data_IF_818319546360
#
_entry.id   IF_818319546360
#
_cell.length_a   1.000
_cell.length_b   1.000
_cell.length_c   1.000
_cell.angle_alpha   90.00
_cell.angle_beta   90.00
_cell.angle_gamma   90.00
#
_symmetry.space_group_name_H-M   'P 1'
#
loop_
_entity.id
_entity.type
_entity.pdbx_description
1 polymer ?
#
# COMPACT_ATOMS: atom_id res chain seq x y z
N UNK A 1 13.45 -4.72 -4.55
CA UNK A 1 11.87 -4.53 -4.17
C UNK A 1 11.98 -3.27 -4.54
N UNK A 2 10.29 -2.45 -5.11
CA UNK A 2 10.13 -0.81 -4.63
C UNK A 2 9.28 -0.77 -3.51
N UNK A 3 10.12 0.01 -2.84
CA UNK A 3 9.13 1.18 -2.00
C UNK A 3 7.90 1.90 -2.71
N UNK A 4 6.77 2.00 -2.69
CA UNK A 4 5.88 2.70 -2.98
C UNK A 4 5.07 3.63 -1.76
N UNK A 5 5.19 5.05 -1.73
CA UNK A 5 4.65 6.05 -1.03
C UNK A 5 3.85 6.69 -1.48
N UNK A 6 2.87 7.27 -0.41
CA UNK A 6 1.71 8.28 -0.92
C UNK A 6 1.70 9.47 0.21
N UNK A 7 1.70 10.57 -0.17
CA UNK A 7 1.73 11.68 1.39
C UNK A 7 0.63 12.31 0.76
N UNK A 8 -0.67 12.65 1.81
CA UNK A 8 -1.29 13.79 1.90
C UNK A 8 -1.62 13.76 3.36
N UNK A 9 -2.47 15.14 3.32
CA UNK A 9 -3.42 15.41 3.92
C UNK A 9 -2.59 15.23 5.93
N UNK A 10 -1.35 15.38 5.90
CA UNK A 10 -0.44 15.00 7.02
C UNK A 10 -0.52 13.78 7.83
N UNK A 11 -0.47 12.54 6.24
CA UNK A 11 -0.65 11.45 6.78
C UNK A 11 0.64 10.91 5.69
N UNK A 12 0.51 9.34 5.80
CA UNK A 12 1.24 8.78 4.80
C UNK A 12 0.66 7.10 4.76
N UNK A 13 1.28 6.69 3.37
CA UNK A 13 0.71 5.39 3.35
C UNK A 13 1.99 4.90 2.55
N UNK A 14 2.52 3.16 2.84
CA UNK A 14 3.39 2.82 2.05
C UNK A 14 2.90 1.83 1.58
N UNK A 15 3.36 0.81 0.84
CA UNK A 15 3.32 -0.68 0.17
C UNK A 15 4.46 -0.73 -0.46
N UNK A 16 4.80 -2.38 -0.34
CA UNK A 16 5.44 -2.84 -0.98
C UNK A 16 5.21 -3.78 -2.22
N UNK A 17 6.27 -3.28 -3.54
CA UNK A 17 6.17 -4.00 -4.50
C UNK A 17 7.40 -5.06 -5.17
N UNK A 18 7.39 -6.80 -4.65
CA UNK A 18 8.35 -7.20 -4.96
C UNK A 18 8.33 -7.45 -6.50
N UNK A 19 9.96 -7.99 -6.88
CA UNK A 19 10.02 -7.87 -8.26
C UNK A 19 10.14 -9.72 -8.28
N UNK A 20 10.61 -9.67 -9.43
CA UNK A 20 10.82 -10.86 -10.05
C UNK A 20 12.30 -11.78 -9.14
N UNK A 21 11.90 -12.87 -8.21
CA UNK A 21 12.82 -13.78 -7.53
C UNK A 21 13.25 -13.25 -6.41
N UNK A 22 11.88 -11.92 -6.16
CA UNK A 22 11.68 -11.60 -4.58
C UNK A 22 10.46 -12.35 -3.57
N UNK A 23 10.56 -12.76 -2.22
CA UNK A 23 9.64 -13.33 -2.05
C UNK A 23 8.70 -12.40 -1.43
N UNK A 24 7.91 -12.33 -1.55
CA UNK A 24 6.53 -11.38 -0.98
C UNK A 24 5.90 -12.44 0.43
N UNK A 25 5.38 -11.22 1.11
CA UNK A 25 4.70 -12.84 2.47
C UNK A 25 3.68 -12.81 1.47
N UNK A 26 3.16 -14.17 2.89
CA UNK A 26 1.73 -14.94 2.36
C UNK A 26 0.59 -14.41 3.51
N UNK A 27 -0.33 -14.12 2.99
CA UNK A 27 -1.61 -14.13 3.79
C UNK A 27 -2.44 -15.23 3.77
N UNK A 28 -3.28 -15.47 5.09
CA UNK A 28 -4.12 -16.84 5.12
C UNK A 28 -5.49 -16.24 4.40
N UNK A 29 -5.21 -17.08 3.17
CA UNK A 29 -6.65 -17.19 2.31
C UNK A 29 -6.40 -16.15 1.37
N UNK A 30 -5.31 -15.34 1.03
CA UNK A 30 -4.92 -14.83 -0.40
C UNK A 30 -4.60 -15.57 -1.23
N UNK A 31 -4.59 -15.65 -2.62
CA UNK A 31 -4.58 -15.98 -3.62
C UNK A 31 -2.66 -16.71 -3.99
N UNK A 32 -2.49 -17.84 -4.45
CA UNK A 32 -0.93 -18.01 -4.51
C UNK A 32 -0.33 -17.71 -5.53
N UNK A 33 0.26 -16.42 -5.03
CA UNK A 33 0.98 -15.30 -6.74
C UNK A 33 2.26 -16.01 -7.07
N UNK A 34 2.09 -16.78 -8.05
CA UNK A 34 3.46 -17.27 -8.97
C UNK A 34 4.04 -16.44 -9.85
N UNK A 35 3.03 -14.72 -9.70
CA UNK A 35 3.16 -13.85 -10.58
C UNK A 35 4.75 -12.90 -10.68
N UNK A 36 5.45 -12.72 -11.64
CA UNK A 36 6.62 -11.83 -11.80
C UNK A 36 6.85 -10.67 -10.64
N UNK A 37 5.96 -10.06 -10.42
CA UNK A 37 5.59 -8.74 -9.38
C UNK A 37 4.44 -8.69 -8.55
N UNK A 38 4.75 -8.57 -7.23
CA UNK A 38 3.51 -8.73 -6.35
C UNK A 38 3.12 -7.67 -5.56
N UNK A 39 2.36 -7.10 -5.59
CA UNK A 39 2.20 -5.64 -4.99
C UNK A 39 1.69 -5.74 -3.44
N UNK A 40 1.70 -5.79 -2.37
CA UNK A 40 1.44 -5.99 -1.12
C UNK A 40 1.16 -4.10 -0.39
N UNK A 41 0.57 -3.70 -0.05
CA UNK A 41 0.19 -2.30 0.46
C UNK A 41 -1.68 -2.98 1.61
N UNK A 42 -1.42 -2.43 2.54
CA UNK A 42 -2.62 -2.70 3.48
C UNK A 42 -3.94 -1.57 2.82
N UNK A 43 -5.04 -1.75 3.07
CA UNK A 43 -5.99 -1.21 3.06
C UNK A 43 -6.55 -0.35 4.07
N UNK A 44 -7.59 0.58 4.03
CA UNK A 44 -8.36 1.21 4.79
C UNK A 44 -9.23 2.01 4.52
N UNK A 45 -10.27 2.33 5.61
CA UNK A 45 -11.09 3.36 5.04
C UNK A 45 -12.22 4.06 6.04
N UNK A 46 -12.74 5.04 6.17
CA UNK A 46 -13.50 5.71 7.54
C UNK A 46 -14.36 4.88 7.73
N UNK A 47 -14.48 5.15 9.02
CA UNK A 47 -15.77 4.41 9.74
C UNK A 47 -16.18 5.93 10.35
N UNK A 48 -17.59 5.54 10.71
CA UNK A 48 -18.51 6.46 11.44
C UNK A 48 -18.03 6.06 13.35
N UNK A 49 -17.82 4.83 13.68
CA UNK A 49 -17.22 4.70 15.26
C UNK A 49 -16.47 3.86 14.90
N UNK A 50 -15.28 3.62 16.44
CA UNK A 50 -14.65 2.91 16.20
C UNK A 50 -13.14 2.64 15.58
N UNK A 51 -12.83 1.96 15.38
CA UNK A 51 -11.34 1.80 14.15
C UNK A 51 -10.02 2.50 15.51
N UNK A 52 -9.24 3.19 14.79
CA UNK A 52 -7.76 4.27 14.95
C UNK A 52 -8.52 5.21 14.76
N UNK A 53 -8.67 6.66 15.33
CA UNK A 53 -8.18 7.88 15.38
C UNK A 53 -6.43 8.37 14.49
N UNK A 54 -6.89 8.56 13.13
CA UNK A 54 -6.04 9.27 13.07
C UNK A 54 -6.26 10.68 12.24
N UNK A 55 -4.84 11.91 12.29
CA UNK A 55 -5.37 13.05 12.17
C UNK A 55 -5.13 13.24 10.45
N UNK A 56 -5.58 13.77 9.60
CA UNK A 56 -6.00 14.14 8.30
C UNK A 56 -6.65 15.36 8.18
N UNK A 57 -5.75 16.26 7.04
CA UNK A 57 -5.85 17.08 6.70
C UNK A 57 -6.09 18.29 8.24
N UNK A 58 -6.03 18.01 9.19
CA UNK A 58 -5.99 18.81 10.86
C UNK A 58 -7.51 18.46 11.40
N UNK A 59 -8.26 17.49 10.62
CA UNK A 59 -9.34 16.36 11.42
C UNK A 59 -8.94 15.40 11.68
N UNK A 60 -9.71 15.21 12.56
CA UNK A 60 -9.58 13.42 13.07
C UNK A 60 -10.83 12.42 12.79
N UNK A 61 -10.45 11.24 12.18
CA UNK A 61 -10.90 10.78 11.01
C UNK A 61 -10.65 9.22 11.92
N UNK A 62 -11.87 8.56 12.11
CA UNK A 62 -11.90 6.92 12.50
C UNK A 62 -11.70 6.40 11.14
N UNK A 63 -10.76 5.56 11.43
CA UNK A 63 -10.15 4.13 10.14
C UNK A 63 -10.20 3.28 10.77
N UNK A 64 -10.67 2.07 9.50
CA UNK A 64 -10.58 0.62 9.90
C UNK A 64 -9.37 0.65 8.83
N UNK A 65 -8.40 -0.87 9.60
CA UNK A 65 -7.74 -1.54 8.79
C UNK A 65 -7.88 -2.94 8.52
N UNK A 66 -7.82 -3.33 7.17
CA UNK A 66 -8.12 -4.37 6.35
C UNK A 66 -6.54 -5.50 5.97
N UNK A 67 -6.84 -6.49 6.56
CA UNK A 67 -5.37 -7.19 6.03
C UNK A 67 -5.36 -7.16 4.44
N UNK A 68 -4.05 -6.75 3.95
CA UNK A 68 -3.22 -6.61 2.73
C UNK A 68 -3.86 -8.03 1.67
N UNK A 69 -4.51 -7.72 0.59
CA UNK A 69 -4.52 -9.31 0.00
C UNK A 69 -3.18 -8.63 -1.36
N UNK A 70 -2.40 -9.28 -1.37
CA UNK A 70 -1.27 -9.16 -2.76
C UNK A 70 -1.95 -9.62 -3.59
N UNK A 71 -1.70 -8.61 -4.57
CA UNK A 71 -1.77 -8.37 -6.11
C UNK A 71 -0.76 -8.85 -7.15
N UNK A 72 -1.03 -9.75 -8.06
CA UNK A 72 0.18 -10.32 -9.26
C UNK A 72 -0.02 -9.78 -9.92
N UNK A 73 1.44 -9.40 -10.92
CA UNK A 73 0.77 -8.95 -12.06
C UNK A 73 2.80 -9.62 -13.21
N UNK A 74 2.11 -9.55 -14.19
CA UNK A 74 3.31 -9.76 -15.36
C UNK A 74 4.37 -8.79 -15.54
N UNK A 75 3.99 -7.72 -15.63
CA UNK A 75 5.39 -6.61 -15.73
C UNK A 75 5.56 -5.56 -14.79
N UNK A 76 6.23 -4.48 -14.24
CA UNK A 76 6.98 -3.71 -13.28
C UNK A 76 6.02 -2.72 -13.80
N UNK A 77 5.78 -2.24 -15.11
CA UNK A 77 4.76 -1.11 -15.58
C UNK A 77 3.40 -1.15 -15.05
N UNK A 78 2.70 -2.35 -15.31
CA UNK A 78 1.19 -2.35 -14.83
C UNK A 78 1.50 -2.70 -13.24
N UNK A 79 2.57 -3.06 -12.52
CA UNK A 79 2.00 -3.43 -11.33
C UNK A 79 2.72 -1.98 -10.47
N UNK A 80 3.79 -1.30 -10.90
CA UNK A 80 3.72 0.35 -10.62
C UNK A 80 2.19 1.28 -10.56
N UNK A 81 2.35 1.39 -12.00
CA UNK A 81 0.83 1.89 -12.16
C UNK A 81 -0.39 1.76 -11.13
N UNK A 82 -1.09 0.29 -10.75
CA UNK A 82 -1.84 -0.40 -9.87
C UNK A 82 -1.05 -0.02 -8.38
N UNK A 83 -0.31 0.02 -8.14
CA UNK A 83 0.31 0.73 -6.55
C UNK A 83 -0.14 1.89 -6.78
N UNK A 84 0.19 2.63 -7.62
CA UNK A 84 0.22 4.55 -7.96
C UNK A 84 -1.46 4.40 -7.61
N UNK A 85 -2.15 4.41 -8.26
CA UNK A 85 -3.74 4.16 -8.29
C UNK A 85 -4.21 3.68 -6.87
N UNK A 86 -3.43 2.37 -6.22
CA UNK A 86 -4.25 2.19 -5.39
C UNK A 86 -4.12 3.01 -4.25
N UNK A 87 -2.69 3.21 -4.19
CA UNK A 87 -1.93 4.18 -2.97
C UNK A 87 -3.17 5.62 -2.66
N UNK A 88 -3.42 6.58 -3.92
CA UNK A 88 -4.21 7.41 -4.19
C UNK A 88 -5.91 6.88 -4.16
N UNK A 89 -6.44 5.81 -4.54
CA UNK A 89 -7.50 5.38 -3.73
C UNK A 89 -8.00 5.18 -2.28
N UNK A 90 -6.82 4.75 -1.86
CA UNK A 90 -6.62 4.75 -0.31
C UNK A 90 -7.57 6.36 0.52
N UNK A 91 -6.37 7.06 0.05
CA UNK A 91 -6.64 8.72 0.43
C UNK A 91 -8.15 8.93 0.15
N UNK A 92 -8.61 8.81 -1.10
CA UNK A 92 -10.00 8.89 -1.59
C UNK A 92 -10.95 8.75 -0.24
N UNK A 93 -11.02 7.40 0.07
CA UNK A 93 -11.57 6.76 1.35
C UNK A 93 -11.39 7.11 2.48
N UNK A 94 -10.32 8.48 2.48
CA UNK A 94 -10.99 9.16 3.70
C UNK A 94 -10.75 10.64 3.58
N UNK A 95 -10.92 10.68 2.21
CA UNK A 95 -11.79 12.39 1.98
C UNK A 95 -10.42 13.27 1.63
N UNK A 96 -9.48 12.83 1.36
CA UNK A 96 -8.06 13.30 0.61
C UNK A 96 -8.95 13.20 -1.37
N UNK A 97 -8.40 14.28 -1.71
CA UNK A 97 -8.45 14.16 -3.51
C UNK A 97 -7.16 13.38 -3.78
N UNK A 98 -7.36 12.19 -4.75
CA UNK A 98 -6.12 11.68 -5.55
C UNK A 98 -5.39 12.09 -6.07
N UNK A 99 -5.79 13.46 -6.72
CA UNK A 99 -4.50 14.66 -7.42
C UNK A 99 -3.54 15.10 -6.13
N UNK A 100 -4.14 15.10 -5.12
CA UNK A 100 -3.31 15.92 -4.24
C UNK A 100 -1.84 15.17 -3.54
N UNK A 101 -2.50 13.87 -3.75
CA UNK A 101 -1.65 13.24 -3.09
C UNK A 101 -0.19 12.49 -4.08
N UNK A 102 0.81 13.16 -3.45
CA UNK A 102 2.05 12.95 -3.62
C UNK A 102 2.23 11.22 -3.77
N UNK A 103 2.75 10.40 -4.36
CA UNK A 103 3.08 9.43 -4.80
C UNK A 103 4.18 9.20 -5.21
N UNK A 104 5.52 8.60 -4.46
CA UNK A 104 6.65 8.05 -4.94
C UNK A 104 7.31 6.63 -4.84
N UNK A 105 8.11 6.63 -5.89
CA UNK A 105 8.57 4.90 -6.04
C UNK A 105 10.56 5.19 -5.78
N UNK A 106 10.71 4.37 -5.12
CA UNK A 106 12.14 4.17 -4.44
C UNK A 106 12.95 2.64 -4.58
N UNK A 107 13.67 2.63 -4.88
CA UNK A 107 14.50 1.17 -4.82
C UNK A 107 14.48 0.78 -3.99
N UNK A 108 14.46 -0.16 -3.13
CA UNK A 108 15.37 -0.76 -1.66
C UNK A 108 15.85 -1.96 -1.99
N UNK A 109 17.34 -1.95 -1.93
CA UNK A 109 17.65 -3.18 -2.03
C UNK A 109 17.44 -3.47 -0.45
N UNK A 110 17.44 -4.89 -0.40
CA UNK A 110 16.82 -6.03 0.87
C UNK A 110 18.52 -5.99 1.45
N UNK A 111 18.30 -5.38 2.34
CA UNK A 111 19.32 -5.58 3.40
C UNK A 111 18.60 -6.75 4.38
N UNK A 112 18.96 -7.93 3.74
CA UNK A 112 18.42 -9.14 4.84
C UNK A 112 18.29 -9.56 6.05
N UNK A 113 17.38 -9.19 6.73
CA UNK A 113 17.13 -9.30 8.18
C UNK A 113 17.34 -10.57 8.48
N UNK A 114 17.87 -11.24 8.77
CA UNK A 114 18.47 -12.74 9.75
C UNK A 114 17.58 -12.82 10.40
N UNK A 115 17.07 -13.84 10.42
CA UNK A 115 16.14 -14.19 11.62
C UNK A 115 16.87 -14.60 12.80
N UNK A 116 16.51 -13.44 13.52
CA UNK A 116 16.82 -14.10 15.53
C UNK A 116 16.21 -15.17 15.57
#
# INVERSE_FOLDING_TARGET
MLLIRGDAGGTTLTGTLYERGERAPRFKGAPDEDAPYVWVCDEFYQVESGGTVQQVDGEDVNVAFESPMPRGFDTREQATDAAREHVKTQFARIGIDPEDVEVTVEKQEIETAEPQ
#
